data_IF_372377920109
#
_entry.id   IF_372377920109
#
_cell.length_a   1.000
_cell.length_b   1.000
_cell.length_c   1.000
_cell.angle_alpha   90.00
_cell.angle_beta   90.00
_cell.angle_gamma   90.00
#
_symmetry.space_group_name_H-M   'P 1'
#
loop_
_entity.id
_entity.type
_entity.pdbx_description
1 polymer ?
#
# COMPACT_ATOMS: atom_id res chain seq x y z
N UNK A 1 -6.48 -2.34 8.47
CA UNK A 1 -7.48 -2.11 7.98
C UNK A 1 -7.28 -2.86 6.63
N UNK A 2 -8.12 -3.60 5.92
CA UNK A 2 -8.69 -3.90 4.95
C UNK A 2 -8.83 -3.38 3.82
N UNK A 3 -7.95 -3.02 2.44
CA UNK A 3 -8.48 -2.37 1.53
C UNK A 3 -9.61 -1.90 0.98
N UNK A 4 -9.77 -0.65 0.58
CA UNK A 4 -11.29 -0.26 -0.31
C UNK A 4 -11.28 -0.52 -1.66
N UNK A 5 -10.10 -1.99 -1.92
CA UNK A 5 -10.15 -2.26 -3.43
C UNK A 5 -9.88 -1.55 -4.79
N UNK A 6 -9.47 0.08 -4.28
CA UNK A 6 -8.66 0.82 -4.86
C UNK A 6 -7.36 0.50 -4.66
N UNK A 7 -6.76 0.60 -3.24
CA UNK A 7 -5.91 0.56 -2.78
C UNK A 7 -5.43 -0.83 -1.61
N UNK A 8 -4.67 -1.30 -1.04
CA UNK A 8 -4.66 -2.58 -0.46
C UNK A 8 -4.36 -2.26 0.92
N UNK A 9 -4.40 -1.48 1.42
CA UNK A 9 -3.99 -1.31 2.69
C UNK A 9 -4.57 0.30 3.33
N UNK A 10 -5.56 0.26 4.25
CA UNK A 10 -5.98 1.85 4.68
C UNK A 10 -5.09 2.25 6.02
N UNK A 11 -4.65 2.94 5.72
CA UNK A 11 -3.98 3.48 7.22
C UNK A 11 -4.64 4.71 7.50
N UNK A 12 -5.21 4.59 9.14
CA UNK A 12 -5.74 5.96 9.31
C UNK A 12 -4.68 6.38 10.55
N UNK A 13 -4.08 7.99 9.96
CA UNK A 13 -3.29 8.69 11.19
C UNK A 13 -4.18 9.27 12.06
N UNK A 14 -3.86 9.96 13.20
CA UNK A 14 -4.73 10.72 14.08
C UNK A 14 -3.41 11.30 14.36
N UNK A 15 -3.52 12.23 14.39
CA UNK A 15 -2.50 13.73 14.27
C UNK A 15 -2.89 15.38 15.51
N UNK A 16 -2.22 15.32 16.78
CA UNK A 16 -2.54 16.49 17.20
C UNK A 16 -1.67 17.66 17.10
N UNK A 17 -2.23 18.81 16.86
CA UNK A 17 -1.06 20.01 16.88
C UNK A 17 -1.23 20.00 18.14
N UNK A 18 0.24 19.94 19.13
CA UNK A 18 0.26 20.74 20.46
C UNK A 18 0.85 21.98 20.41
N UNK A 19 1.05 22.63 19.28
CA UNK A 19 1.27 23.95 19.24
C UNK A 19 0.51 25.13 19.24
N UNK A 20 0.94 26.32 19.31
CA UNK A 20 0.14 27.06 19.37
C UNK A 20 0.45 28.07 17.84
N UNK A 21 0.80 27.28 16.82
CA UNK A 21 -0.07 27.67 15.47
C UNK A 21 -0.48 26.62 14.63
N UNK A 22 -0.82 27.06 13.40
CA UNK A 22 -1.11 26.09 12.54
C UNK A 22 0.39 25.55 11.71
N UNK A 23 -0.15 23.93 11.60
CA UNK A 23 0.89 23.43 11.63
C UNK A 23 0.52 22.26 9.88
N UNK A 24 1.45 22.27 8.97
CA UNK A 24 0.98 21.96 7.82
C UNK A 24 1.90 20.13 8.18
N UNK A 25 1.27 19.21 8.06
CA UNK A 25 1.40 17.72 7.74
C UNK A 25 1.63 17.53 6.45
N UNK A 26 2.84 17.00 6.19
CA UNK A 26 2.72 16.60 4.30
C UNK A 26 3.41 14.35 4.35
N UNK A 27 2.92 14.18 4.22
CA UNK A 27 3.59 12.82 4.26
C UNK A 27 3.89 12.58 2.53
N UNK A 28 4.77 12.48 2.31
CA UNK A 28 5.67 12.80 1.15
C UNK A 28 4.81 11.38 0.36
N UNK A 29 5.40 11.36 -1.03
CA UNK A 29 5.43 9.96 -2.04
C UNK A 29 6.47 9.16 -1.47
N UNK A 30 6.11 7.84 -2.02
CA UNK A 30 7.59 6.96 -1.27
C UNK A 30 7.63 6.58 0.34
N UNK A 31 6.84 7.83 1.23
CA UNK A 31 6.90 7.32 2.83
C UNK A 31 6.42 6.15 2.82
N UNK A 32 7.84 5.09 3.87
CA UNK A 32 7.11 3.83 4.39
C UNK A 32 6.54 3.53 5.59
N UNK A 33 5.95 2.92 6.38
CA UNK A 33 5.14 2.75 7.19
C UNK A 33 5.56 0.95 7.42
N UNK A 34 6.56 0.50 8.60
CA UNK A 34 6.23 -0.93 9.13
C UNK A 34 5.56 -1.20 10.00
N UNK A 35 4.63 -2.71 9.63
CA UNK A 35 4.10 -3.30 10.81
C UNK A 35 4.67 -3.35 12.13
N UNK A 36 4.06 -2.95 13.06
CA UNK A 36 4.67 -3.50 14.29
C UNK A 36 4.59 -4.58 14.61
N UNK A 37 4.27 -5.86 13.72
CA UNK A 37 4.05 -7.27 13.78
C UNK A 37 4.55 -7.70 12.63
N UNK A 38 5.58 -8.31 12.78
CA UNK A 38 6.27 -8.13 11.28
C UNK A 38 5.97 -9.67 10.61
N UNK A 39 4.91 -9.95 11.10
CA UNK A 39 4.19 -11.41 10.06
C UNK A 39 3.35 -10.71 9.42
N UNK A 40 3.20 -9.30 9.23
CA UNK A 40 2.35 -8.58 8.41
C UNK A 40 2.85 -7.53 7.22
N UNK A 41 2.82 -7.15 6.49
CA UNK A 41 3.23 -6.76 4.93
C UNK A 41 3.59 -4.94 5.77
N UNK A 42 4.70 -4.78 5.13
CA UNK A 42 5.16 -3.19 5.47
C UNK A 42 4.02 -2.49 4.13
N UNK A 43 4.16 -1.25 4.44
CA UNK A 43 3.59 -0.33 3.52
C UNK A 43 3.94 0.66 3.07
N UNK A 44 3.63 1.37 1.55
CA UNK A 44 4.81 2.53 1.24
C UNK A 44 3.35 3.49 0.58
N UNK A 45 3.44 4.66 0.99
CA UNK A 45 2.44 5.62 0.45
C UNK A 45 3.16 6.27 -1.64
N UNK A 46 2.23 5.66 -2.08
CA UNK A 46 2.51 6.04 -3.88
C UNK A 46 1.80 7.34 -3.89
N UNK A 47 0.68 7.99 -2.61
CA UNK A 47 0.38 9.19 -3.58
C UNK A 47 1.11 10.14 -2.15
N UNK A 48 1.23 11.58 -2.44
CA UNK A 48 1.52 12.77 -1.72
C UNK A 48 0.15 12.78 -0.38
N UNK A 49 0.19 13.20 0.43
CA UNK A 49 -1.16 13.88 1.28
C UNK A 49 -0.13 15.10 1.95
N UNK A 50 -1.34 15.91 2.05
CA UNK A 50 -0.90 17.18 3.02
C UNK A 50 -2.20 17.57 3.51
N UNK A 51 -1.98 18.51 4.70
CA UNK A 51 -2.82 19.29 5.13
C UNK A 51 -2.88 19.99 6.36
N UNK A 52 -3.37 20.50 6.87
CA UNK A 52 -2.96 21.60 7.64
C UNK A 52 -4.28 21.68 9.07
N UNK A 53 -3.33 21.46 10.17
CA UNK A 53 -3.72 21.26 11.69
C UNK A 53 -3.83 22.70 12.36
N UNK A 54 -4.85 23.27 12.87
CA UNK A 54 -5.16 24.44 13.78
C UNK A 54 -4.36 24.39 15.02
N UNK A 55 -3.94 24.92 15.53
CA UNK A 55 -3.33 24.65 16.94
C UNK A 55 -4.46 24.31 18.25
N UNK A 56 -4.17 23.35 19.04
CA UNK A 56 -4.86 22.35 19.73
C UNK A 56 -5.53 21.06 19.32
N UNK A 57 -6.04 21.16 17.78
CA UNK A 57 -6.79 20.42 16.94
C UNK A 57 -6.08 18.90 17.16
N UNK A 58 -7.15 17.96 16.81
CA UNK A 58 -6.66 16.78 16.22
C UNK A 58 -7.51 16.87 14.74
N UNK A 59 -6.81 16.06 13.79
CA UNK A 59 -6.95 15.78 12.82
C UNK A 59 -6.46 13.74 12.42
N UNK A 60 -7.78 13.44 11.86
CA UNK A 60 -7.66 12.30 11.12
C UNK A 60 -7.53 12.10 9.63
N UNK A 61 -6.21 11.53 9.11
CA UNK A 61 -5.67 11.47 8.25
C UNK A 61 -6.21 9.85 7.81
N UNK A 62 -6.73 9.46 6.52
CA UNK A 62 -6.42 8.43 5.75
C UNK A 62 -5.30 7.91 4.41
N UNK A 63 -4.39 6.87 5.19
CA UNK A 63 -3.46 6.92 4.07
C UNK A 63 -3.73 5.80 3.22
N UNK A 64 -3.42 5.66 2.07
CA UNK A 64 -3.57 4.60 1.19
C UNK A 64 -2.45 4.37 0.99
N UNK A 65 -1.83 3.23 0.99
CA UNK A 65 -0.79 2.36 1.23
C UNK A 65 -0.63 1.25 0.20
N UNK A 66 0.54 0.80 -0.29
CA UNK A 66 0.85 -0.31 -1.00
C UNK A 66 1.23 -1.10 -0.51
N UNK A 67 1.25 -2.47 -0.57
CA UNK A 67 2.48 -3.58 0.02
C UNK A 67 3.82 -3.64 -0.09
N UNK A 68 5.01 -3.74 0.05
CA UNK A 68 6.02 -3.35 -0.46
C UNK A 68 6.82 -4.97 -0.14
N UNK A 69 6.43 -6.09 0.92
CA UNK A 69 6.66 -7.38 1.03
C UNK A 69 5.62 -8.39 0.88
N UNK A 70 6.04 -8.75 -0.52
CA UNK A 70 4.70 -10.03 -0.80
C UNK A 70 4.32 -10.95 0.33
N UNK A 71 5.88 -11.59 0.64
CA UNK A 71 6.19 -12.81 1.52
C UNK A 71 5.11 -13.02 2.78
N UNK A 72 4.67 -11.56 3.21
CA UNK A 72 4.03 -11.42 4.27
C UNK A 72 2.48 -11.30 4.33
N UNK A 73 1.73 -11.63 5.76
CA UNK A 73 0.80 -11.99 5.40
C UNK A 73 -0.15 -10.69 5.69
N UNK A 74 -1.79 -10.61 5.09
CA UNK A 74 -1.99 -9.63 4.86
C UNK A 74 -2.88 -8.69 6.25
N UNK A 75 -2.49 -7.34 6.70
CA UNK A 75 -2.84 -6.88 7.81
C UNK A 75 -4.33 -6.86 8.18
N UNK A 76 -4.39 -7.55 9.81
CA UNK A 76 -5.96 -7.32 9.84
C UNK A 76 -6.83 -5.96 10.34
N UNK A 77 -7.66 -5.77 10.43
CA UNK A 77 -7.96 -4.28 10.91
C UNK A 77 -7.72 -4.39 12.27
N UNK A 78 -7.26 -3.10 12.84
CA UNK A 78 -6.63 -2.50 14.04
C UNK A 78 -5.01 -2.93 13.53
N UNK A 79 -4.17 -3.41 12.42
CA UNK A 79 -3.13 -3.93 12.65
C UNK A 79 -2.35 -2.64 12.94
N UNK A 80 -1.17 -2.50 13.59
CA UNK A 80 -0.45 -1.08 14.32
C UNK A 80 0.56 -0.87 13.62
N UNK A 81 1.05 0.37 12.66
CA UNK A 81 2.24 0.71 12.00
C UNK A 81 2.79 1.49 12.60
N UNK A 82 4.47 2.14 12.21
CA UNK A 82 5.58 2.99 12.44
C UNK A 82 5.52 3.37 11.73
N UNK A 83 5.52 5.02 11.01
CA UNK A 83 6.40 5.92 10.10
C UNK A 83 7.52 5.18 10.17
N UNK A 84 8.55 4.73 8.79
CA UNK A 84 9.64 4.53 8.16
C UNK A 84 10.17 6.02 7.50
N UNK A 85 11.37 5.79 7.28
CA UNK A 85 11.84 6.61 6.25
C UNK A 85 11.18 6.57 4.85
N UNK A 86 11.38 7.85 4.16
CA UNK A 86 10.69 8.04 3.11
C UNK A 86 12.20 6.64 2.39
N UNK A 87 11.74 5.95 0.87
CA UNK A 87 12.34 4.77 0.47
C UNK A 87 13.35 6.18 -0.39
N UNK A 88 14.71 5.08 0.07
CA UNK A 88 15.90 5.54 -0.86
C UNK A 88 15.74 4.71 -2.15
N UNK A 89 14.66 3.65 -2.87
CA UNK A 89 14.76 3.17 -3.85
C UNK A 89 14.25 3.76 -5.11
N UNK A 90 15.01 4.19 -6.20
CA UNK A 90 14.97 5.23 -7.05
C UNK A 90 13.51 4.61 -7.91
N UNK A 91 13.84 3.15 -8.43
CA UNK A 91 12.67 2.62 -9.11
C UNK A 91 10.96 2.96 -8.05
N UNK A 92 11.32 2.55 -6.92
CA UNK A 92 10.12 2.55 -6.00
C UNK A 92 9.29 4.38 -6.10
N UNK A 93 10.29 5.14 -6.00
CA UNK A 93 10.43 6.82 -6.17
C UNK A 93 9.66 7.11 -7.46
N UNK A 94 10.15 6.24 -8.60
CA UNK A 94 9.94 6.71 -10.18
C UNK A 94 8.53 6.01 -10.04
N UNK A 95 7.79 5.14 -9.41
CA UNK A 95 6.62 4.57 -9.94
C UNK A 95 5.67 5.97 -8.73
N UNK A 96 5.85 5.88 -7.22
CA UNK A 96 5.35 6.81 -6.79
C UNK A 96 4.96 7.88 -7.44
N UNK A 97 6.03 9.05 -7.71
CA UNK A 97 6.28 9.68 -9.00
C UNK A 97 5.14 9.85 -10.13
N UNK A 98 5.00 8.53 -10.42
CA UNK A 98 3.86 8.39 -11.46
C UNK A 98 2.66 8.27 -11.32
N UNK A 99 2.45 7.78 -9.73
CA UNK A 99 1.51 7.36 -9.42
C UNK A 99 0.78 8.70 -8.87
N UNK A 100 1.33 9.42 -8.80
CA UNK A 100 0.67 10.36 -7.57
C UNK A 100 -0.23 11.31 -8.38
N UNK A 101 -1.79 11.32 -7.36
CA UNK A 101 -2.93 12.24 -8.13
C UNK A 101 -2.98 11.10 -9.10
N UNK A 102 -2.94 10.33 -9.74
CA UNK A 102 -3.46 9.50 -10.87
C UNK A 102 -4.25 7.99 -10.57
N UNK A 103 -4.19 7.60 -9.37
CA UNK A 103 -4.71 6.27 -8.92
C UNK A 103 -6.20 6.60 -8.63
N UNK A 104 -6.93 5.80 -9.34
CA UNK A 104 -8.54 5.34 -8.91
C UNK A 104 -9.06 4.28 -9.98
N UNK A 105 -10.18 4.54 -9.43
CA UNK A 105 -11.39 3.32 -10.10
C UNK A 105 -11.98 3.53 -11.19
N UNK A 106 -12.06 5.03 -12.17
CA UNK A 106 -12.00 5.44 -13.43
C UNK A 106 -12.12 4.59 -14.48
N UNK A 107 -12.90 4.46 -15.59
CA UNK A 107 -12.00 3.92 -17.04
C UNK A 107 -11.34 5.38 -17.64
N UNK A 108 -11.06 6.31 -17.43
CA UNK A 108 -10.37 7.19 -18.06
C UNK A 108 -8.38 6.28 -18.23
N UNK A 109 -8.58 6.65 -19.78
CA UNK A 109 -6.73 5.90 -20.01
C UNK A 109 -5.63 6.75 -18.94
N UNK A 110 -5.78 7.58 -18.85
CA UNK A 110 -4.94 8.28 -17.70
C UNK A 110 -4.93 8.08 -16.27
N UNK A 111 -6.15 6.84 -15.88
CA UNK A 111 -6.13 7.00 -14.24
C UNK A 111 -5.31 5.57 -14.20
N UNK A 112 -4.33 5.27 -13.55
CA UNK A 112 -3.60 4.31 -13.09
C UNK A 112 -4.67 3.28 -11.83
N UNK A 113 -4.90 1.99 -12.01
CA UNK A 113 -5.19 1.21 -11.44
C UNK A 113 -4.65 0.67 -10.54
N UNK A 114 -5.16 0.61 -9.25
CA UNK A 114 -4.17 0.90 -7.76
C UNK A 114 -3.30 -1.09 -8.07
N UNK A 115 -4.31 -1.89 -8.59
CA UNK A 115 -3.22 -2.97 -8.97
C UNK A 115 -2.26 -3.18 -9.62
N UNK A 116 -2.14 -2.24 -10.98
CA UNK A 116 -1.05 -2.02 -11.52
C UNK A 116 0.42 -1.43 -10.72
N UNK A 117 -0.15 -0.49 -10.18
CA UNK A 117 0.76 0.25 -9.20
C UNK A 117 1.37 -0.88 -8.06
N UNK A 118 0.57 -1.38 -7.82
CA UNK A 118 1.00 -3.20 -6.78
C UNK A 118 1.59 -3.67 -7.36
N UNK A 119 1.24 -4.21 -8.70
CA UNK A 119 2.03 -5.00 -9.48
C UNK A 119 3.71 -4.01 -9.87
N UNK A 120 3.66 -3.36 -9.82
CA UNK A 120 5.31 -2.15 -10.47
C UNK A 120 5.85 -2.39 -9.35
N UNK A 121 4.88 -2.09 -7.72
CA UNK A 121 5.85 -2.36 -6.69
C UNK A 121 6.43 -3.31 -6.23
N UNK A 122 5.61 -4.27 -6.52
CA UNK A 122 6.14 -5.93 -6.01
C UNK A 122 7.21 -6.24 -7.72
N UNK A 123 7.36 -6.08 -8.15
CA UNK A 123 8.33 -6.30 -9.18
C UNK A 123 9.97 -5.82 -8.76
N UNK A 124 9.48 -4.30 -8.08
CA UNK A 124 11.16 -3.93 -7.76
C UNK A 124 11.56 -4.66 -6.18
N UNK A 125 10.63 -5.24 -5.26
CA UNK A 125 10.56 -4.95 -3.46
C UNK A 125 10.52 -6.91 -4.05
N UNK A 126 10.31 -7.49 -4.73
CA UNK A 126 10.20 -9.06 -4.55
C UNK A 126 10.41 -9.84 -5.78
N UNK A 127 11.10 -8.90 -6.68
CA UNK A 127 11.33 -9.97 -8.16
C UNK A 127 10.02 -10.38 -8.93
N UNK A 128 8.84 -10.45 -9.11
CA UNK A 128 7.80 -10.98 -9.67
C UNK A 128 8.26 -11.47 -10.84
N UNK A 129 9.51 -11.11 -11.65
CA UNK A 129 10.93 -11.71 -12.75
C UNK A 129 10.74 -13.28 -12.47
N UNK A 130 10.63 -13.58 -11.44
CA UNK A 130 10.60 -15.17 -10.83
C UNK A 130 9.25 -15.89 -10.67
N UNK A 131 8.56 -15.40 -10.77
CA UNK A 131 6.89 -15.86 -10.35
C UNK A 131 7.30 -16.94 -11.74
N UNK A 132 6.58 -18.09 -11.38
CA UNK A 132 6.10 -18.85 -12.44
C UNK A 132 4.91 -18.62 -12.50
N UNK A 133 3.58 -19.16 -14.10
CA UNK A 133 2.70 -18.50 -14.33
C UNK A 133 1.09 -18.89 -13.84
N UNK A 134 1.22 -19.71 -13.01
CA UNK A 134 0.26 -19.96 -12.04
C UNK A 134 0.20 -18.80 -10.73
N UNK A 135 1.60 -18.43 -10.53
CA UNK A 135 1.44 -17.13 -9.59
C UNK A 135 1.46 -16.16 -10.04
N UNK A 136 2.12 -16.07 -11.30
CA UNK A 136 1.42 -14.77 -11.86
C UNK A 136 -0.01 -14.65 -12.18
N UNK A 137 -0.48 -15.84 -12.69
CA UNK A 137 -1.98 -15.31 -12.92
C UNK A 137 -3.23 -15.24 -11.25
N UNK A 138 -2.70 -16.01 -10.59
CA UNK A 138 -3.43 -15.76 -9.00
C UNK A 138 -3.08 -14.00 -8.90
N UNK A 139 -1.44 -13.52 -8.82
CA UNK A 139 -1.46 -11.96 -8.80
C UNK A 139 -2.39 -11.50 -9.52
N UNK A 140 -2.65 -11.33 -11.09
CA UNK A 140 -3.67 -10.78 -11.71
C UNK A 140 -4.93 -11.01 -11.17
N UNK A 141 -5.42 -11.84 -10.68
CA UNK A 141 -6.96 -12.34 -10.11
C UNK A 141 -7.22 -11.67 -9.21
N UNK A 142 -6.11 -11.32 -8.08
CA UNK A 142 -6.38 -11.03 -7.08
C UNK A 142 -6.25 -9.37 -7.26
N UNK A 143 -5.63 -8.61 -8.32
CA UNK A 143 -5.41 -7.36 -8.46
C UNK A 143 -6.34 -6.88 -9.34
N UNK A 144 -7.28 -7.69 -10.08
CA UNK A 144 -8.77 -7.47 -10.70
C UNK A 144 -9.64 -8.05 -9.75
N UNK A 145 -9.61 -8.44 -8.75
CA UNK A 145 -11.08 -8.84 -7.82
C UNK A 145 -11.55 -7.42 -7.95
N UNK A 146 -12.56 -7.27 -7.34
CA UNK A 146 -13.98 -6.42 -7.43
C UNK A 146 -13.65 -5.88 -6.39
N UNK A 147 -13.81 -4.23 -5.85
CA UNK A 147 -13.51 -3.24 -4.79
C UNK A 147 -14.13 -3.46 -3.56
N UNK A 148 -15.21 -4.40 -3.64
CA UNK A 148 -15.87 -4.79 -2.55
C UNK A 148 -15.66 -6.24 -1.98
N UNK A 149 -14.86 -7.13 -3.30
CA UNK A 149 -14.87 -7.86 -2.65
C UNK A 149 -13.67 -8.66 -1.70
N UNK A 150 -13.69 -8.33 -0.95
CA UNK A 150 -12.84 -8.38 0.14
C UNK A 150 -12.06 -9.85 0.75
N UNK A 151 -13.12 -10.95 0.43
CA UNK A 151 -13.09 -12.27 1.05
C UNK A 151 -12.57 -12.84 -0.14
N UNK A 152 -12.61 -12.92 -1.28
CA UNK A 152 -12.03 -13.14 -2.37
C UNK A 152 -10.13 -13.08 -2.54
N UNK A 153 -10.26 -11.35 -2.98
CA UNK A 153 -8.96 -10.96 -2.93
C UNK A 153 -8.09 -11.27 -2.06
N UNK A 154 -8.46 -11.75 -0.18
CA UNK A 154 -7.88 -12.11 0.95
C UNK A 154 -7.29 -14.03 0.45
N UNK A 155 -8.30 -14.54 0.09
CA UNK A 155 -8.37 -15.92 -0.54
C UNK A 155 -7.62 -16.12 -1.58
N UNK A 156 -7.57 -15.08 -2.51
CA UNK A 156 -6.79 -15.31 -3.63
C UNK A 156 -4.78 -14.57 -2.84
N UNK A 157 -4.69 -14.16 -2.04
CA UNK A 157 -3.39 -13.97 -1.33
C UNK A 157 -2.73 -14.75 -1.24
N UNK A 158 -3.51 -15.33 -0.13
CA UNK A 158 -2.90 -16.75 0.88
C UNK A 158 -2.82 -17.83 -0.06
N UNK A 159 -3.24 -18.04 -0.90
CA UNK A 159 -3.34 -19.06 -2.66
C UNK A 159 -1.68 -18.79 -3.08
N UNK A 160 -1.93 -17.15 -3.54
CA UNK A 160 -0.19 -17.08 -3.70
C UNK A 160 0.78 -17.60 -2.83
N UNK A 161 0.68 -16.62 -1.37
CA UNK A 161 1.63 -16.62 -0.73
C UNK A 161 1.72 -18.16 -0.48
N UNK A 162 1.06 -19.08 -0.15
CA UNK A 162 0.73 -20.53 -0.22
C UNK A 162 2.09 -21.12 -1.30
N UNK A 163 1.49 -20.77 -2.80
CA UNK A 163 2.23 -21.02 -3.98
C UNK A 163 3.86 -20.69 -3.69
N UNK A 164 4.04 -19.60 -2.94
CA UNK A 164 5.73 -19.24 -2.83
C UNK A 164 6.35 -19.61 -2.05
N UNK A 165 5.68 -19.84 -0.80
CA UNK A 165 6.48 -20.79 0.43
C UNK A 165 6.93 -22.18 0.01
N UNK A 166 6.50 -22.57 -0.92
CA UNK A 166 6.70 -23.87 -1.63
C UNK A 166 8.09 -23.95 -1.96
N UNK A 167 8.63 -22.91 -2.77
CA UNK A 167 9.21 -22.91 -3.18
C UNK A 167 10.79 -21.47 -2.82
N UNK A 168 10.53 -21.72 -1.39
CA UNK A 168 11.73 -21.18 -1.02
C UNK A 168 12.62 -21.82 -0.38
N UNK A 169 14.05 -21.75 -0.98
CA UNK A 169 14.92 -23.12 -0.54
C UNK A 169 15.33 -23.39 1.11
#
# INVERSE_FOLDING_TARGET
ALGNGVRLVNLVATVTNNSGTSQEIVIPRGQTFTSVDTAYQDGMAAERLQGTIGPGATRTFVLYVFCINLDRGIPPTGALYLPGPVTGNAQLLDIASLADGKIGVAADPATLKAGGVQMAIWEVTDGLGSLNTTQRNLLVSLLAAAPDDIAGQFSLLQQLQASLTIFAP
#
